data_IF_180087477096
#
_entry.id   IF_180087477096
#
_cell.length_a   1.000
_cell.length_b   1.000
_cell.length_c   1.000
_cell.angle_alpha   90.00
_cell.angle_beta   90.00
_cell.angle_gamma   90.00
#
_symmetry.space_group_name_H-M   'P 1'
#
loop_
_entity.id
_entity.type
_entity.pdbx_description
1 polymer ?
#
# COMPACT_ATOMS: atom_id res chain seq x y z
N UNK A 1 13.94 -17.38 31.76
CA UNK A 1 14.58 -16.28 31.01
C UNK A 1 13.75 -15.94 29.45
N UNK A 2 12.41 -14.91 30.35
CA UNK A 2 11.48 -14.78 28.32
C UNK A 2 12.64 -14.03 27.79
N UNK A 3 12.65 -14.79 26.88
CA UNK A 3 13.52 -13.93 25.18
C UNK A 3 12.45 -13.79 24.11
N UNK A 4 11.98 -12.24 24.32
CA UNK A 4 11.06 -11.74 23.39
C UNK A 4 9.77 -10.89 24.43
N UNK A 5 10.09 -9.65 23.80
CA UNK A 5 8.95 -8.76 24.32
C UNK A 5 9.56 -7.32 23.41
N UNK A 6 8.83 -6.37 23.48
CA UNK A 6 8.35 -4.86 23.24
C UNK A 6 9.48 -4.42 23.91
N UNK A 7 10.95 -4.09 23.48
CA UNK A 7 12.28 -3.21 24.29
C UNK A 7 12.31 -2.07 23.19
N UNK A 8 12.51 -1.09 23.69
CA UNK A 8 13.17 -0.09 22.81
C UNK A 8 14.42 -0.65 22.05
N UNK A 9 14.43 -0.65 20.68
CA UNK A 9 15.72 -0.79 19.77
C UNK A 9 14.75 -2.23 19.80
N UNK A 10 13.61 -3.15 20.42
CA UNK A 10 13.25 -4.69 19.58
C UNK A 10 12.66 -4.61 18.60
N UNK A 11 12.50 -5.51 17.84
CA UNK A 11 11.87 -5.23 16.07
C UNK A 11 13.06 -5.02 15.17
N UNK A 12 12.37 -5.59 13.82
CA UNK A 12 13.05 -5.12 12.44
C UNK A 12 12.66 -3.09 12.78
N UNK A 13 13.82 -2.65 12.59
CA UNK A 13 13.81 -0.84 12.67
C UNK A 13 12.93 -0.50 11.23
N UNK A 14 12.31 0.63 11.57
CA UNK A 14 11.78 0.94 10.49
C UNK A 14 12.08 1.21 9.04
N UNK A 15 12.00 1.10 8.17
CA UNK A 15 12.51 1.10 7.27
C UNK A 15 14.12 -0.01 6.66
N UNK A 16 14.27 -1.16 6.99
CA UNK A 16 14.92 -2.20 6.74
C UNK A 16 14.45 -3.00 5.99
N UNK A 17 15.26 -2.96 4.33
CA UNK A 17 14.62 -3.50 3.61
C UNK A 17 15.60 -4.76 3.33
N UNK A 18 15.63 -5.86 2.85
CA UNK A 18 15.84 -6.97 2.67
C UNK A 18 16.87 -7.17 2.24
N UNK A 19 18.07 -7.42 1.81
CA UNK A 19 18.90 -6.99 0.86
C UNK A 19 18.75 -7.63 -0.65
N UNK A 20 18.53 -8.89 -0.04
CA UNK A 20 18.33 -10.52 -0.93
C UNK A 20 16.92 -9.45 -2.42
N UNK A 21 15.56 -9.21 -1.75
CA UNK A 21 14.80 -8.04 -1.99
C UNK A 21 14.96 -7.19 -3.26
N UNK A 22 15.92 -6.20 -2.24
CA UNK A 22 16.18 -5.09 -2.80
C UNK A 22 17.18 -5.39 -4.43
N UNK A 23 17.82 -5.76 -4.17
CA UNK A 23 18.33 -6.32 -5.98
C UNK A 23 17.60 -7.00 -7.14
N UNK A 24 17.13 -7.90 -6.40
CA UNK A 24 15.73 -8.70 -7.42
C UNK A 24 15.22 -7.19 -7.69
N UNK A 25 14.60 -6.20 -6.90
CA UNK A 25 13.32 -5.13 -7.33
C UNK A 25 14.29 -4.57 -8.53
N UNK A 26 15.61 -4.14 -8.01
CA UNK A 26 16.10 -3.28 -9.03
C UNK A 26 16.60 -4.42 -11.07
N UNK A 27 16.57 -5.18 -10.46
CA UNK A 27 16.71 -6.01 -12.11
C UNK A 27 15.74 -6.03 -12.50
N UNK A 28 14.42 -6.25 -11.48
CA UNK A 28 13.22 -6.19 -12.05
C UNK A 28 12.66 -5.35 -12.35
N UNK A 29 13.23 -4.18 -12.19
CA UNK A 29 12.73 -2.80 -12.76
C UNK A 29 13.56 -2.89 -14.08
N UNK A 30 14.58 -3.40 -14.42
CA UNK A 30 15.33 -3.12 -15.62
C UNK A 30 14.25 -3.50 -16.88
N UNK A 31 14.02 -4.70 -16.42
CA UNK A 31 12.69 -5.37 -17.74
C UNK A 31 11.71 -4.49 -17.76
N UNK A 32 10.90 -3.65 -17.19
CA UNK A 32 9.27 -2.94 -16.53
C UNK A 32 8.68 -2.81 -18.26
N UNK A 33 9.57 -1.99 -19.28
CA UNK A 33 9.37 -1.54 -20.28
C UNK A 33 8.86 -2.88 -21.18
N UNK A 34 10.19 -3.99 -21.11
CA UNK A 34 10.00 -5.10 -22.40
C UNK A 34 8.67 -6.05 -21.86
N UNK A 35 8.21 -6.26 -20.18
CA UNK A 35 7.39 -7.01 -19.62
C UNK A 35 6.15 -5.83 -20.36
N UNK A 36 5.84 -5.03 -20.48
CA UNK A 36 5.29 -3.67 -20.87
C UNK A 36 4.91 -3.83 -22.29
N UNK A 37 6.04 -4.59 -23.14
CA UNK A 37 5.40 -4.82 -24.49
C UNK A 37 4.75 -5.59 -24.58
N UNK A 38 5.36 -6.86 -23.60
CA UNK A 38 4.47 -8.14 -23.97
C UNK A 38 3.03 -8.38 -23.33
N UNK A 39 2.84 -7.32 -22.48
CA UNK A 39 1.13 -7.21 -21.88
C UNK A 39 0.35 -6.93 -23.66
N UNK A 40 1.23 -5.70 -23.55
CA UNK A 40 0.48 -5.12 -25.04
C UNK A 40 0.22 -6.39 -26.52
N UNK A 41 1.41 -7.01 -26.57
CA UNK A 41 1.30 -8.02 -27.71
C UNK A 41 0.32 -8.93 -27.03
N UNK A 42 0.31 -9.33 -25.95
CA UNK A 42 -1.35 -10.64 -25.48
C UNK A 42 -2.71 -9.88 -25.54
N UNK A 43 -2.76 -8.56 -25.05
CA UNK A 43 -3.61 -7.73 -25.13
C UNK A 43 -4.12 -7.48 -26.68
N UNK A 44 -3.23 -7.82 -27.82
CA UNK A 44 -3.69 -7.69 -29.04
C UNK A 44 -3.87 -9.05 -29.58
N UNK A 45 -3.28 -9.96 -29.52
CA UNK A 45 -2.45 -11.14 -30.29
C UNK A 45 -3.45 -12.49 -29.62
N UNK A 46 -3.55 -12.48 -28.33
CA UNK A 46 -4.13 -13.98 -27.62
C UNK A 46 -4.97 -13.89 -28.02
N UNK A 47 -5.26 -15.70 -28.45
CA UNK A 47 -6.60 -16.48 -29.13
C UNK A 47 -7.63 -16.34 -27.45
N UNK A 48 -7.17 -16.45 -25.98
CA UNK A 48 -7.67 -16.46 -24.74
C UNK A 48 -8.08 -14.90 -24.38
N UNK A 49 -9.19 -14.40 -24.35
CA UNK A 49 -10.06 -13.50 -23.93
C UNK A 49 -10.04 -13.38 -22.67
N UNK A 50 -9.57 -14.35 -21.69
CA UNK A 50 -8.93 -14.33 -20.31
C UNK A 50 -7.65 -13.68 -20.39
N UNK A 51 -6.89 -13.94 -20.88
CA UNK A 51 -5.55 -13.53 -21.22
C UNK A 51 -5.24 -12.28 -21.91
N UNK A 52 -6.47 -11.52 -22.72
CA UNK A 52 -6.30 -10.48 -23.16
C UNK A 52 -6.74 -9.49 -21.87
N UNK A 53 -7.80 -10.06 -21.21
CA UNK A 53 -8.51 -9.10 -20.19
C UNK A 53 -7.39 -8.85 -18.95
N UNK A 54 -6.48 -10.13 -18.43
CA UNK A 54 -5.45 -10.26 -17.70
C UNK A 54 -4.61 -9.33 -18.47
N UNK A 55 -4.00 -9.30 -19.26
CA UNK A 55 -3.19 -8.52 -19.94
C UNK A 55 -3.83 -6.23 -19.78
N UNK A 56 -4.52 -6.33 -20.70
CA UNK A 56 -5.27 -5.31 -19.88
C UNK A 56 -5.85 -4.43 -18.94
N UNK A 57 -5.87 -5.55 -18.00
CA UNK A 57 -6.18 -4.73 -16.33
C UNK A 57 -4.49 -5.06 -15.88
N UNK A 58 -3.90 -5.56 -15.86
CA UNK A 58 -2.31 -5.09 -15.97
C UNK A 58 -1.63 -3.94 -16.45
N UNK A 59 -1.97 -3.31 -17.42
CA UNK A 59 -1.54 -2.38 -17.76
C UNK A 59 -2.38 -0.71 -17.48
N UNK A 60 -3.69 -1.46 -17.31
CA UNK A 60 -4.23 -0.38 -15.98
C UNK A 60 -3.89 0.34 -14.81
N UNK A 61 -4.02 -0.88 -14.21
CA UNK A 61 -3.98 -1.31 -13.22
C UNK A 61 -2.43 -0.10 -12.82
N UNK A 62 -1.24 -0.06 -13.14
CA UNK A 62 -0.37 0.25 -13.09
C UNK A 62 -0.22 2.03 -13.78
N UNK A 63 -1.23 2.17 -14.96
CA UNK A 63 -1.12 3.75 -14.81
C UNK A 63 -2.22 4.62 -14.46
N UNK A 64 -3.66 4.04 -13.45
CA UNK A 64 -4.24 4.63 -12.83
C UNK A 64 -4.80 3.90 -11.64
N UNK A 65 -3.81 2.58 -11.03
CA UNK A 65 -3.38 2.17 -9.75
C UNK A 65 -4.78 1.50 -9.56
N UNK A 66 -4.98 0.20 -8.67
CA UNK A 66 -5.86 -0.24 -8.17
C UNK A 66 -7.40 0.54 -7.74
N UNK A 67 -8.70 -0.07 -7.76
CA UNK A 67 -9.58 0.55 -7.19
C UNK A 67 -9.24 0.40 -5.56
N UNK A 68 -10.14 1.55 -4.85
CA UNK A 68 -9.82 1.47 -3.34
C UNK A 68 -10.22 -0.09 -2.69
N UNK A 69 -9.68 -0.93 -1.86
CA UNK A 69 -10.34 -1.85 -1.39
C UNK A 69 -11.79 -1.75 -0.37
N UNK A 70 -12.92 -1.65 -0.40
CA UNK A 70 -13.66 -1.80 0.73
C UNK A 70 -13.18 -2.42 1.66
N UNK A 71 -13.05 -1.92 3.45
CA UNK A 71 -12.58 -2.18 4.06
C UNK A 71 -14.39 -2.22 4.93
N UNK A 72 -15.15 -3.53 5.21
CA UNK A 72 -16.00 -3.77 6.23
C UNK A 72 -15.79 -4.06 7.09
N UNK A 73 -15.97 -3.42 8.23
CA UNK A 73 -15.42 -3.28 9.81
C UNK A 73 -16.92 -3.66 10.50
N UNK A 74 -17.41 -4.84 11.14
CA UNK A 74 -18.55 -5.29 11.58
C UNK A 74 -17.70 -5.03 13.25
N UNK A 75 -18.09 -3.68 13.43
CA UNK A 75 -17.49 -3.29 14.89
C UNK A 75 -18.96 -3.68 16.22
N UNK A 76 -18.67 -4.34 16.78
CA UNK A 76 -19.70 -4.52 17.97
C UNK A 76 -19.20 -4.29 18.84
N UNK A 77 -19.32 -3.23 19.50
CA UNK A 77 -18.58 -2.57 20.64
C UNK A 77 -19.62 -0.95 20.95
N UNK A 78 -19.23 -0.65 21.74
CA UNK A 78 -20.07 0.54 22.61
C UNK A 78 -18.79 2.21 21.96
N UNK A 79 -19.53 2.89 20.79
CA UNK A 79 -18.55 3.93 20.54
C UNK A 79 -18.75 5.59 21.70
N UNK A 80 -18.14 5.26 22.27
CA UNK A 80 -17.70 6.54 23.12
C UNK A 80 -17.45 7.74 22.08
N UNK A 81 -18.61 9.08 21.73
CA UNK A 81 -18.00 9.89 21.24
C UNK A 81 -17.71 11.36 22.11
N UNK A 82 -16.33 11.75 22.19
CA UNK A 82 -15.95 12.67 22.69
C UNK A 82 -16.17 14.08 22.14
N UNK A 83 -17.26 14.75 21.90
CA UNK A 83 -17.39 16.19 21.14
C UNK A 83 -16.37 17.16 22.40
N UNK A 84 -15.28 17.76 21.39
CA UNK A 84 -14.08 18.95 22.15
C UNK A 84 -14.39 19.76 21.41
N UNK A 85 -15.67 20.97 22.15
CA UNK A 85 -16.05 22.28 21.63
C UNK A 85 -14.56 23.10 21.86
N UNK A 86 -14.00 23.58 20.53
CA UNK A 86 -12.43 24.80 21.23
C UNK A 86 -13.91 26.13 20.77
N UNK A 87 -14.05 26.82 22.15
CA UNK A 87 -14.73 28.01 22.31
C UNK A 87 -12.96 28.92 22.82
N UNK A 88 -13.05 29.89 21.89
CA UNK A 88 -12.40 31.15 22.06
C UNK A 88 -11.11 31.45 22.82
N UNK A 89 -9.96 31.00 21.45
CA UNK A 89 -8.47 31.97 22.12
C UNK A 89 -8.60 33.22 22.72
N UNK A 90 -8.89 33.67 23.47
CA UNK A 90 -8.60 35.01 23.94
C UNK A 90 -8.98 35.04 25.10
N UNK A 91 -7.73 34.43 26.56
CA UNK A 91 -7.30 34.72 27.25
C UNK A 91 -5.73 34.93 27.48
N UNK A 92 -5.52 36.40 27.06
CA UNK A 92 -4.12 36.94 27.37
C UNK A 92 -3.97 37.63 28.35
N UNK A 93 -3.11 36.50 29.11
CA UNK A 93 -2.41 36.79 30.68
C UNK A 93 -2.16 38.26 30.82
N UNK A 94 -2.59 38.93 31.32
CA UNK A 94 -2.42 40.17 32.19
C UNK A 94 -0.82 40.43 32.91
N UNK A 95 0.28 41.06 32.56
CA UNK A 95 1.39 41.21 32.66
C UNK A 95 2.05 42.85 32.37
#
# INVERSE_FOLDING_TARGET
MARGGKREGAGRPPGAVNKATAEFKDIAGEYTEECLGILMEVARGSSSDAARVAAVNGVLDRALGKPKQAVDANVTGSLTVNIIRFSDANDKPAV
#
